data_IF_364078695321
#
_entry.id   IF_364078695321
#
_cell.length_a   1.000
_cell.length_b   1.000
_cell.length_c   1.000
_cell.angle_alpha   90.00
_cell.angle_beta   90.00
_cell.angle_gamma   90.00
#
_symmetry.space_group_name_H-M   'P 1'
#
loop_
_entity.id
_entity.type
_entity.pdbx_description
1 polymer ?
2 polymer ?
3 non-polymer ?
#
# COMPACT_ATOMS: atom_id res chain seq x y z
N UNK A 1 1.26 2.95 18.96
CA UNK A 1 0.62 3.89 19.92
C UNK A 1 -0.27 4.91 19.18
N UNK A 2 0.33 5.84 18.42
CA UNK A 2 -0.44 6.85 17.69
C UNK A 2 0.41 8.00 17.16
N UNK A 3 0.26 8.29 15.86
CA UNK A 3 0.97 9.38 15.17
C UNK A 3 0.00 10.54 14.95
N UNK A 4 0.33 11.71 15.49
CA UNK A 4 -0.59 12.86 15.51
C UNK A 4 -0.83 13.47 14.13
N UNK A 5 0.26 13.70 13.39
CA UNK A 5 0.18 14.35 12.07
C UNK A 5 -0.03 13.41 10.88
N UNK A 6 -0.28 12.12 11.12
CA UNK A 6 -0.38 11.12 10.05
C UNK A 6 -1.42 11.50 9.01
N UNK A 7 -1.24 10.99 7.79
CA UNK A 7 -2.22 11.16 6.73
C UNK A 7 -2.55 12.59 6.29
N UNK A 8 -1.80 13.57 6.80
CA UNK A 8 -1.94 14.96 6.40
C UNK A 8 -0.70 15.25 5.57
N UNK A 9 -0.87 15.27 4.24
CA UNK A 9 0.22 15.43 3.30
C UNK A 9 0.85 16.82 3.46
N UNK A 10 2.18 16.90 3.75
CA UNK A 10 2.84 18.20 3.89
C UNK A 10 2.73 19.17 2.69
N UNK A 11 2.49 18.64 1.49
CA UNK A 11 2.36 19.46 0.29
C UNK A 11 0.94 19.54 -0.30
N UNK A 12 -0.08 19.12 0.44
CA UNK A 12 -1.48 19.17 -0.05
C UNK A 12 -2.55 19.47 1.02
N UNK A 13 -2.61 18.66 2.08
CA UNK A 13 -3.55 18.91 3.20
C UNK A 13 -3.12 20.08 4.05
N UNK A 14 -1.84 20.11 4.42
CA UNK A 14 -1.22 21.29 5.04
C UNK A 14 -1.43 22.53 4.18
N UNK A 15 -1.12 22.39 2.89
CA UNK A 15 -1.14 23.51 1.94
C UNK A 15 -2.53 23.90 1.40
N UNK A 16 -3.58 23.22 1.85
CA UNK A 16 -4.95 23.51 1.41
C UNK A 16 -5.11 23.40 -0.11
N UNK A 17 -4.46 22.38 -0.67
CA UNK A 17 -4.45 22.13 -2.10
C UNK A 17 -4.94 20.70 -2.35
N UNK A 18 -5.80 20.55 -3.35
CA UNK A 18 -6.39 19.26 -3.72
C UNK A 18 -5.74 18.74 -4.99
N UNK A 19 -5.43 17.44 -5.01
CA UNK A 19 -4.77 16.81 -6.17
C UNK A 19 -5.73 16.63 -7.35
N UNK A 20 -5.25 16.03 -8.43
CA UNK A 20 -5.99 15.90 -9.69
C UNK A 20 -6.97 14.72 -9.75
N UNK A 21 -7.01 13.86 -8.73
CA UNK A 21 -7.85 12.66 -8.75
C UNK A 21 -8.62 12.32 -7.46
N UNK A 22 -8.58 13.18 -6.44
CA UNK A 22 -9.20 12.89 -5.14
C UNK A 22 -10.66 13.30 -5.05
N UNK A 23 -11.06 14.24 -5.90
CA UNK A 23 -12.48 14.55 -6.13
C UNK A 23 -13.22 13.25 -6.46
N UNK A 24 -12.64 12.46 -7.37
CA UNK A 24 -13.17 11.17 -7.79
C UNK A 24 -13.53 10.24 -6.64
N UNK A 25 -12.70 10.22 -5.59
CA UNK A 25 -12.93 9.40 -4.39
C UNK A 25 -14.06 9.95 -3.52
N UNK A 26 -13.95 11.22 -3.16
CA UNK A 26 -14.99 11.90 -2.35
C UNK A 26 -16.37 11.70 -2.96
N UNK A 27 -16.47 11.93 -4.27
CA UNK A 27 -17.74 11.80 -4.98
C UNK A 27 -18.14 10.35 -5.39
N UNK A 28 -17.41 9.35 -4.90
CA UNK A 28 -17.88 7.95 -4.86
C UNK A 28 -18.47 7.59 -3.49
N UNK A 29 -18.08 8.33 -2.45
CA UNK A 29 -18.68 8.24 -1.10
C UNK A 29 -19.98 9.06 -0.96
N UNK A 30 -20.30 9.84 -2.00
CA UNK A 30 -21.54 10.62 -2.08
C UNK A 30 -22.78 9.72 -2.28
N UNK A 31 -22.56 8.50 -2.78
CA UNK A 31 -23.61 7.46 -2.81
C UNK A 31 -23.92 6.96 -1.39
N UNK A 32 -24.81 7.70 -0.71
CA UNK A 32 -25.30 7.35 0.63
C UNK A 32 -26.77 7.68 0.77
N UNK A 33 -27.57 7.18 -0.19
CA UNK A 33 -29.00 7.45 -0.25
C UNK A 33 -29.76 6.73 0.87
N UNK B 1 1.89 0.44 -12.35
CA UNK B 1 0.41 0.19 -12.37
C UNK B 1 -0.11 0.17 -13.81
N UNK B 2 -1.04 -0.75 -14.09
CA UNK B 2 -1.67 -0.87 -15.41
C UNK B 2 -2.93 0.00 -15.42
N UNK B 3 -3.03 0.89 -16.42
CA UNK B 3 -4.14 1.86 -16.59
C UNK B 3 -4.15 2.97 -15.52
N UNK B 4 -3.01 3.63 -15.35
CA UNK B 4 -2.85 4.73 -14.37
C UNK B 4 -2.43 6.03 -15.02
N UNK B 5 -1.77 6.88 -14.24
CA UNK B 5 -1.25 8.17 -14.74
C UNK B 5 -0.22 8.74 -13.75
N UNK B 6 0.42 9.86 -14.12
CA UNK B 6 1.51 10.44 -13.29
C UNK B 6 1.02 11.02 -11.96
N UNK B 7 1.69 10.62 -10.88
CA UNK B 7 1.48 11.23 -9.57
C UNK B 7 2.15 12.58 -9.52
N UNK B 8 1.68 13.40 -8.59
CA UNK B 8 2.23 14.72 -8.35
C UNK B 8 3.30 14.60 -7.28
N UNK B 9 4.06 15.67 -7.09
CA UNK B 9 5.23 15.66 -6.21
C UNK B 9 4.75 15.67 -4.73
N UNK B 10 5.16 14.66 -3.96
CA UNK B 10 4.75 14.51 -2.55
C UNK B 10 3.27 14.16 -2.38
N UNK B 11 2.70 13.52 -3.41
CA UNK B 11 1.29 13.14 -3.43
C UNK B 11 1.08 11.87 -2.62
N UNK B 12 2.08 10.98 -2.63
CA UNK B 12 2.02 9.75 -1.85
C UNK B 12 3.33 9.61 -1.07
N UNK B 13 3.61 10.55 -0.13
CA UNK B 13 4.90 10.60 0.55
C UNK B 13 5.18 9.42 1.47
N UNK B 14 4.13 8.78 1.98
CA UNK B 14 4.22 7.46 2.66
C UNK B 14 4.61 6.26 1.76
N UNK B 15 4.62 6.45 0.43
CA UNK B 15 5.05 5.44 -0.54
C UNK B 15 6.48 5.02 -0.27
N UNK B 16 6.72 3.71 -0.22
CA UNK B 16 8.06 3.15 -0.06
C UNK B 16 8.32 2.09 -1.15
N UNK B 17 9.59 1.92 -1.49
CA UNK B 17 10.06 0.85 -2.39
C UNK B 17 10.85 -0.14 -1.54
N UNK B 18 10.52 -1.42 -1.65
CA UNK B 18 11.27 -2.49 -1.00
C UNK B 18 12.24 -3.08 -2.01
N UNK B 19 13.53 -2.85 -1.79
CA UNK B 19 14.61 -3.31 -2.68
C UNK B 19 15.42 -4.45 -2.06
N UNK B 20 16.08 -5.18 -2.96
CA UNK B 20 17.09 -6.18 -2.59
C UNK B 20 18.44 -5.49 -2.61
N UNK B 21 19.38 -5.97 -1.79
CA UNK B 21 20.72 -5.39 -1.78
C UNK B 21 21.52 -5.87 -2.99
N UNK B 22 21.73 -7.19 -3.07
CA UNK B 22 22.55 -7.78 -4.13
C UNK B 22 21.95 -9.09 -4.66
N UNK B 23 21.58 -9.14 -5.96
CA UNK B 23 21.58 -8.06 -6.96
C UNK B 23 20.46 -7.07 -6.68
N UNK B 24 20.64 -5.81 -7.07
CA UNK B 24 19.65 -4.76 -6.78
C UNK B 24 18.38 -4.97 -7.61
N UNK B 25 17.26 -5.17 -6.93
CA UNK B 25 16.01 -5.64 -7.55
C UNK B 25 14.81 -5.06 -6.82
N UNK B 26 13.89 -4.45 -7.55
CA UNK B 26 12.63 -3.97 -7.00
C UNK B 26 11.67 -5.14 -6.68
N UNK B 27 11.49 -5.44 -5.41
CA UNK B 27 10.62 -6.54 -4.97
C UNK B 27 9.16 -6.12 -4.88
N UNK B 28 8.91 -5.09 -4.08
CA UNK B 28 7.56 -4.71 -3.67
C UNK B 28 7.46 -3.24 -3.30
N UNK B 29 6.23 -2.78 -3.12
CA UNK B 29 5.93 -1.49 -2.49
C UNK B 29 5.66 -1.67 -1.01
N UNK B 30 5.74 -0.56 -0.26
CA UNK B 30 5.42 -0.54 1.17
C UNK B 30 4.94 0.84 1.60
N UNK B 31 4.41 0.90 2.83
CA UNK B 31 3.74 2.09 3.33
C UNK B 31 4.41 2.58 4.62
N UNK B 32 4.83 3.84 4.66
CA UNK B 32 5.39 4.40 5.90
C UNK B 32 4.25 4.71 6.87
N UNK B 33 4.27 4.08 8.05
CA UNK B 33 3.23 4.30 9.08
C UNK B 33 3.72 5.12 10.29
N UNK B 34 5.02 5.04 10.59
CA UNK B 34 5.65 5.92 11.58
C UNK B 34 7.08 6.25 11.13
N UNK B 35 7.86 6.89 11.99
CA UNK B 35 9.29 7.15 11.71
C UNK B 35 10.15 5.86 11.70
N UNK B 36 9.91 4.97 12.66
CA UNK B 36 10.66 3.72 12.82
C UNK B 36 10.06 2.55 12.03
N UNK B 37 8.85 2.69 11.50
CA UNK B 37 8.11 1.55 10.93
C UNK B 37 7.56 1.75 9.51
N UNK B 38 7.53 0.63 8.79
CA UNK B 38 7.05 0.53 7.42
C UNK B 38 6.18 -0.73 7.34
N UNK B 39 5.11 -0.69 6.55
CA UNK B 39 4.14 -1.79 6.44
C UNK B 39 4.08 -2.33 5.02
N UNK B 40 4.04 -3.65 4.89
CA UNK B 40 4.00 -4.32 3.59
C UNK B 40 3.39 -5.71 3.68
N UNK B 41 3.31 -6.40 2.55
CA UNK B 41 2.74 -7.75 2.50
C UNK B 41 3.73 -8.77 3.05
N UNK B 42 3.21 -9.91 3.49
CA UNK B 42 4.02 -11.03 3.98
C UNK B 42 4.67 -11.80 2.83
N UNK B 43 4.00 -11.87 1.67
CA UNK B 43 4.55 -12.55 0.48
C UNK B 43 5.80 -11.86 -0.09
N UNK B 44 5.98 -10.57 0.21
CA UNK B 44 7.19 -9.84 -0.17
C UNK B 44 8.43 -10.23 0.68
N UNK B 45 8.21 -10.69 1.90
CA UNK B 45 9.30 -11.17 2.77
C UNK B 45 9.41 -12.69 2.87
N UNK B 46 8.38 -13.43 2.45
CA UNK B 46 8.37 -14.88 2.61
C UNK B 46 7.40 -15.55 1.65
N UNK B 47 7.94 -16.34 0.73
CA UNK B 47 7.12 -17.06 -0.24
C UNK B 47 7.93 -18.26 -0.74
N UNK B 48 7.85 -19.39 -0.03
CA UNK B 48 8.66 -20.55 -0.39
C UNK B 48 8.54 -21.02 -1.85
N UNK B 49 7.33 -20.93 -2.46
CA UNK B 49 7.21 -21.30 -3.88
C UNK B 49 8.11 -20.56 -4.88
N UNK B 50 8.28 -19.25 -4.66
CA UNK B 50 9.20 -18.44 -5.47
C UNK B 50 10.62 -18.39 -4.89
N UNK B 51 10.87 -19.22 -3.88
CA UNK B 51 12.12 -19.25 -3.15
C UNK B 51 12.43 -17.88 -2.57
N UNK B 52 11.61 -17.50 -1.60
CA UNK B 52 11.76 -16.23 -0.90
C UNK B 52 11.69 -16.50 0.60
N UNK B 53 12.73 -16.10 1.32
CA UNK B 53 12.77 -16.20 2.77
C UNK B 53 13.83 -15.22 3.26
N UNK B 54 13.58 -13.93 3.02
CA UNK B 54 14.57 -12.87 3.31
C UNK B 54 14.89 -12.63 4.78
N UNK B 55 15.95 -11.86 5.01
CA UNK B 55 16.30 -11.30 6.31
C UNK B 55 16.59 -9.80 6.16
N UNK B 56 16.89 -9.15 7.27
CA UNK B 56 16.99 -7.70 7.33
C UNK B 56 18.13 -7.17 6.49
N UNK B 57 19.22 -7.93 6.49
CA UNK B 57 20.46 -7.58 5.80
C UNK B 57 20.30 -7.73 4.30
N UNK B 58 19.44 -8.65 3.87
CA UNK B 58 19.16 -8.87 2.44
C UNK B 58 18.46 -7.70 1.77
N UNK B 59 17.88 -6.81 2.56
CA UNK B 59 16.97 -5.79 2.06
C UNK B 59 17.32 -4.37 2.52
N UNK B 60 16.74 -3.43 1.80
CA UNK B 60 17.03 -2.01 1.92
C UNK B 60 15.86 -1.28 1.28
N UNK B 61 15.40 -0.18 1.88
CA UNK B 61 14.17 0.50 1.42
C UNK B 61 14.41 1.96 1.04
N UNK B 62 13.69 2.43 0.02
CA UNK B 62 13.86 3.78 -0.53
C UNK B 62 12.61 4.65 -0.36
N UNK B 63 12.67 5.60 0.58
CA UNK B 63 11.52 6.38 1.03
C UNK B 63 11.39 7.70 0.25
N UNK B 64 10.16 7.99 -0.18
CA UNK B 64 9.82 9.29 -0.76
C UNK B 64 10.38 9.51 -2.14
N UNK B 65 10.51 8.43 -2.91
CA UNK B 65 11.01 8.54 -4.27
C UNK B 65 9.88 8.97 -5.18
N UNK B 66 10.07 10.07 -5.89
CA UNK B 66 9.17 10.47 -6.95
C UNK B 66 9.47 9.64 -8.20
N UNK B 67 10.72 9.70 -8.67
CA UNK B 67 11.17 8.96 -9.85
C UNK B 67 12.19 7.88 -9.47
N UNK B 68 11.94 6.64 -9.87
CA UNK B 68 12.73 5.47 -9.45
C UNK B 68 14.15 5.34 -10.05
N UNK B 69 14.31 5.85 -11.27
CA UNK B 69 15.59 5.75 -11.99
C UNK B 69 16.68 6.57 -11.30
N UNK B 70 16.38 7.83 -11.02
CA UNK B 70 17.34 8.73 -10.36
C UNK B 70 17.71 8.34 -8.92
N UNK B 71 18.76 8.99 -8.43
CA UNK B 71 19.07 9.06 -7.01
C UNK B 71 18.81 10.50 -6.58
N UNK B 72 17.57 10.77 -6.17
CA UNK B 72 17.15 12.12 -5.77
C UNK B 72 17.71 12.47 -4.39
N UNK B 73 18.99 12.87 -4.35
CA UNK B 73 19.67 13.15 -3.08
C UNK B 73 19.08 14.39 -2.40
N UNK B 74 18.97 14.32 -1.07
CA UNK B 74 18.34 15.35 -0.24
C UNK B 74 16.85 15.62 -0.50
N UNK B 75 16.21 14.75 -1.31
CA UNK B 75 14.74 14.63 -1.37
C UNK B 75 14.43 13.29 -0.68
N UNK B 76 14.89 12.19 -1.28
CA UNK B 76 14.71 10.84 -0.73
C UNK B 76 15.72 10.48 0.35
N UNK B 77 15.46 9.36 1.02
CA UNK B 77 16.43 8.74 1.91
C UNK B 77 16.38 7.24 1.73
N UNK B 78 17.42 6.58 2.25
CA UNK B 78 17.65 5.15 2.08
C UNK B 78 17.94 4.56 3.45
N UNK B 79 17.31 3.44 3.78
CA UNK B 79 17.40 2.88 5.13
C UNK B 79 17.54 1.37 5.20
N UNK B 80 18.22 0.93 6.25
CA UNK B 80 18.48 -0.47 6.52
C UNK B 80 17.32 -1.02 7.35
N UNK B 81 17.37 -2.31 7.67
CA UNK B 81 16.35 -2.95 8.47
C UNK B 81 16.95 -3.55 9.74
N UNK B 82 16.21 -3.42 10.84
CA UNK B 82 16.65 -3.91 12.14
C UNK B 82 16.02 -5.26 12.45
N UNK B 83 14.72 -5.38 12.18
CA UNK B 83 14.01 -6.65 12.32
C UNK B 83 12.82 -6.71 11.36
N UNK B 84 12.46 -7.94 10.98
CA UNK B 84 11.30 -8.23 10.13
C UNK B 84 10.29 -9.05 10.93
N UNK B 85 9.03 -8.66 10.86
CA UNK B 85 7.95 -9.34 11.56
C UNK B 85 6.88 -9.71 10.54
N UNK B 86 6.66 -11.02 10.39
CA UNK B 86 5.63 -11.58 9.50
C UNK B 86 4.52 -12.10 10.41
N UNK B 87 3.29 -12.15 9.89
CA UNK B 87 2.16 -12.61 10.69
C UNK B 87 2.34 -14.10 11.03
N UNK B 88 2.21 -14.49 12.32
CA UNK B 88 2.36 -15.91 12.70
C UNK B 88 1.39 -16.89 12.00
N UNK B 89 0.17 -16.45 11.73
CA UNK B 89 -0.77 -17.23 10.90
C UNK B 89 -0.89 -16.72 9.44
N UNK B 90 0.24 -16.28 8.88
CA UNK B 90 0.31 -15.99 7.44
C UNK B 90 0.33 -17.31 6.68
N UNK B 91 -0.80 -17.63 6.04
CA UNK B 91 -0.96 -18.89 5.31
C UNK B 91 -0.65 -18.69 3.83
N UNK B 92 0.63 -18.84 3.51
CA UNK B 92 1.15 -18.80 2.13
C UNK B 92 0.71 -19.98 1.27
N UNK B 93 0.56 -21.15 1.89
CA UNK B 93 0.24 -22.41 1.19
C UNK B 93 -1.03 -22.36 0.36
N UNK B 94 -2.08 -21.79 0.94
CA UNK B 94 -3.45 -21.97 0.45
C UNK B 94 -4.07 -20.72 -0.18
N UNK B 95 -3.99 -19.57 0.50
CA UNK B 95 -4.76 -18.38 0.05
C UNK B 95 -4.18 -16.97 0.32
N UNK B 96 -2.99 -16.85 0.90
CA UNK B 96 -2.46 -15.56 1.38
C UNK B 96 -3.40 -14.87 2.36
N UNK B 97 -3.85 -15.66 3.34
CA UNK B 97 -4.63 -15.14 4.45
C UNK B 97 -3.64 -14.44 5.37
N UNK B 98 -4.02 -13.27 5.87
CA UNK B 98 -3.15 -12.51 6.78
C UNK B 98 -1.81 -12.21 6.11
N UNK B 99 -1.89 -11.76 4.86
CA UNK B 99 -0.71 -11.40 4.07
C UNK B 99 -0.27 -10.01 4.52
N UNK B 100 0.39 -9.98 5.68
CA UNK B 100 0.79 -8.73 6.33
C UNK B 100 2.12 -8.93 7.03
N UNK B 101 2.94 -7.88 7.01
CA UNK B 101 4.25 -7.93 7.64
C UNK B 101 4.77 -6.53 7.94
N UNK B 102 5.66 -6.44 8.91
CA UNK B 102 6.18 -5.18 9.40
C UNK B 102 7.70 -5.18 9.37
N UNK B 103 8.26 -4.06 8.93
CA UNK B 103 9.69 -3.87 8.86
C UNK B 103 10.08 -2.67 9.72
N UNK B 104 11.00 -2.92 10.65
CA UNK B 104 11.52 -1.90 11.54
C UNK B 104 12.81 -1.36 10.95
N UNK B 105 12.83 -0.05 10.67
CA UNK B 105 14.04 0.58 10.15
C UNK B 105 15.14 0.58 11.22
N UNK B 106 16.40 0.45 10.79
CA UNK B 106 17.55 0.56 11.69
C UNK B 106 17.65 1.96 12.29
N UNK B 107 17.59 2.98 11.43
CA UNK B 107 17.48 4.37 11.87
C UNK B 107 16.12 4.96 11.49
N UNK B 108 15.63 5.93 12.28
CA UNK B 108 14.36 6.57 11.99
C UNK B 108 14.49 7.61 10.88
N UNK B 109 13.57 7.58 9.92
CA UNK B 109 13.50 8.63 8.92
C UNK B 109 12.90 9.90 9.56
N UNK B 110 13.50 11.04 9.25
CA UNK B 110 12.93 12.35 9.60
C UNK B 110 11.90 12.74 8.53
N UNK B 111 10.76 13.26 8.98
CA UNK B 111 9.67 13.61 8.07
C UNK B 111 10.02 14.90 7.35
N UNK B 112 9.71 14.95 6.07
CA UNK B 112 9.97 16.12 5.24
C UNK B 112 8.68 16.51 4.52
N UNK B 113 8.80 17.27 3.45
CA UNK B 113 7.68 17.53 2.55
C UNK B 113 7.35 16.32 1.67
N UNK B 114 8.35 15.45 1.46
CA UNK B 114 8.27 14.32 0.54
C UNK B 114 8.20 12.97 1.26
N UNK B 115 8.70 12.92 2.51
CA UNK B 115 8.54 11.80 3.43
C UNK B 115 7.53 12.21 4.51
N UNK B 116 6.41 11.49 4.61
CA UNK B 116 5.44 11.69 5.70
C UNK B 116 4.53 10.46 5.84
N UNK B 117 4.27 10.01 7.10
CA UNK B 117 3.51 8.77 7.28
C UNK B 117 2.02 8.84 6.96
N UNK B 118 1.38 7.66 7.05
CA UNK B 118 -0.03 7.46 6.76
C UNK B 118 -0.76 6.93 8.00
N UNK B 119 -2.08 7.17 8.06
CA UNK B 119 -2.86 6.76 9.23
C UNK B 119 -3.33 5.35 9.07
N UNK B 120 -3.36 4.62 10.18
CA UNK B 120 -3.94 3.29 10.18
C UNK B 120 -5.41 3.40 10.58
N UNK B 121 -6.28 2.61 9.92
CA UNK B 121 -7.71 2.74 10.12
C UNK B 121 -8.17 2.20 11.47
N UNK B 122 -9.28 2.76 11.95
CA UNK B 122 -9.88 2.45 13.24
C UNK B 122 -11.31 2.00 12.98
N UNK B 123 -11.92 1.39 13.99
CA UNK B 123 -13.23 0.73 13.82
C UNK B 123 -14.26 1.59 13.07
N UNK B 124 -14.34 2.88 13.41
CA UNK B 124 -15.30 3.78 12.76
C UNK B 124 -14.95 3.94 11.28
N UNK B 125 -13.77 4.50 11.02
CA UNK B 125 -13.30 4.80 9.67
C UNK B 125 -13.37 3.58 8.73
N UNK B 126 -13.15 2.39 9.28
CA UNK B 126 -13.23 1.13 8.51
C UNK B 126 -14.64 0.86 8.02
N UNK B 127 -15.57 0.78 8.95
CA UNK B 127 -16.97 0.51 8.61
C UNK B 127 -17.62 1.60 7.73
N UNK B 128 -17.19 2.85 7.94
CA UNK B 128 -17.74 3.98 7.20
C UNK B 128 -17.20 4.10 5.78
N UNK B 129 -15.94 3.71 5.55
CA UNK B 129 -15.30 3.81 4.22
C UNK B 129 -15.16 2.51 3.43
N UNK B 130 -15.06 1.36 4.13
CA UNK B 130 -14.86 0.10 3.43
C UNK B 130 -16.20 -0.45 2.91
N UNK B 131 -16.69 0.17 1.84
CA UNK B 131 -17.99 -0.15 1.25
C UNK B 131 -17.86 -0.33 -0.24
N UNK B 132 -18.76 -1.12 -0.82
CA UNK B 132 -18.78 -1.33 -2.28
C UNK B 132 -19.07 -0.02 -3.01
N UNK B 133 -18.41 0.20 -4.16
CA UNK B 133 -18.59 1.43 -4.94
C UNK B 133 -17.72 2.60 -4.51
N UNK B 134 -17.49 2.73 -3.19
CA UNK B 134 -16.52 3.67 -2.65
C UNK B 134 -15.16 3.29 -3.21
N UNK B 135 -14.40 4.28 -3.66
CA UNK B 135 -13.15 4.06 -4.37
C UNK B 135 -11.94 4.31 -3.47
N UNK B 136 -10.85 3.63 -3.79
CA UNK B 136 -9.57 3.81 -3.13
C UNK B 136 -8.44 3.89 -4.13
N UNK B 137 -7.35 4.54 -3.69
CA UNK B 137 -6.21 4.89 -4.53
C UNK B 137 -5.02 3.95 -4.26
N UNK B 138 -4.54 3.30 -5.32
CA UNK B 138 -3.33 2.46 -5.27
C UNK B 138 -2.17 3.15 -5.98
N UNK B 139 -1.05 3.31 -5.29
CA UNK B 139 0.19 3.82 -5.86
C UNK B 139 1.21 2.68 -6.02
N UNK B 140 1.96 2.75 -7.11
CA UNK B 140 2.93 1.72 -7.48
C UNK B 140 3.83 2.22 -8.60
N UNK B 141 4.54 1.31 -9.25
CA UNK B 141 5.41 1.69 -10.36
C UNK B 141 5.22 0.82 -11.58
N UNK B 142 5.26 1.46 -12.75
CA UNK B 142 5.31 0.77 -14.02
C UNK B 142 6.72 0.23 -14.20
N UNK B 143 6.83 -1.05 -14.51
CA UNK B 143 8.14 -1.71 -14.66
C UNK B 143 8.96 -1.12 -15.81
N UNK B 144 10.28 -1.25 -15.70
CA UNK B 144 11.20 -0.66 -16.67
C UNK B 144 11.16 -1.30 -18.05
N UNK B 145 10.88 -2.60 -18.11
CA UNK B 145 10.93 -3.40 -19.35
C UNK B 145 10.55 -2.73 -20.68
N UNK B 146 9.52 -1.90 -20.70
CA UNK B 146 9.13 -1.31 -22.02
C UNK B 146 9.41 0.19 -22.06
N UNK B 147 8.61 0.99 -21.35
CA UNK B 147 8.73 2.45 -21.37
C UNK B 147 10.03 2.90 -20.69
N UNK B 156 10.48 12.77 -19.28
CA UNK B 156 9.52 11.91 -18.60
C UNK B 156 10.16 10.60 -18.12
N UNK B 157 11.00 10.66 -17.05
CA UNK B 157 11.54 9.42 -16.46
C UNK B 157 10.45 8.60 -15.74
N UNK B 158 10.83 7.46 -15.17
CA UNK B 158 9.87 6.57 -14.54
C UNK B 158 9.38 7.17 -13.23
N UNK B 159 8.36 8.03 -13.35
CA UNK B 159 7.76 8.72 -12.21
C UNK B 159 6.63 7.88 -11.63
N UNK B 160 6.56 7.89 -10.29
CA UNK B 160 5.48 7.30 -9.50
C UNK B 160 4.12 7.39 -10.19
N UNK B 161 3.49 6.24 -10.42
CA UNK B 161 2.15 6.15 -11.01
C UNK B 161 1.03 6.11 -9.94
N UNK B 162 -0.23 6.23 -10.37
CA UNK B 162 -1.39 6.23 -9.46
C UNK B 162 -2.74 5.96 -10.17
N UNK B 163 -3.59 5.19 -9.51
CA UNK B 163 -4.91 4.79 -10.04
C UNK B 163 -5.93 4.86 -8.90
N UNK B 164 -7.22 4.97 -9.25
CA UNK B 164 -8.31 4.94 -8.28
C UNK B 164 -9.25 3.82 -8.65
N UNK B 165 -9.58 2.95 -7.69
CA UNK B 165 -10.34 1.70 -7.96
C UNK B 165 -11.50 1.47 -6.98
N UNK B 166 -12.67 1.02 -7.48
CA UNK B 166 -13.84 0.89 -6.62
C UNK B 166 -13.82 -0.43 -5.87
N UNK B 167 -14.16 -0.40 -4.59
CA UNK B 167 -14.28 -1.64 -3.82
C UNK B 167 -15.47 -2.41 -4.39
N UNK B 168 -15.32 -3.73 -4.43
CA UNK B 168 -16.29 -4.63 -5.03
C UNK B 168 -17.01 -5.38 -3.91
N UNK B 169 -18.29 -5.69 -4.14
CA UNK B 169 -19.13 -6.40 -3.15
C UNK B 169 -18.56 -7.80 -2.91
N UNK B 170 -18.68 -8.28 -1.67
CA UNK B 170 -18.02 -9.53 -1.26
C UNK B 170 -18.41 -10.77 -2.09
N UNK B 171 -19.70 -10.90 -2.46
CA UNK B 171 -20.09 -12.02 -3.32
C UNK B 171 -19.73 -11.90 -4.82
N UNK B 172 -19.32 -10.72 -5.29
CA UNK B 172 -18.72 -10.61 -6.63
C UNK B 172 -17.26 -11.04 -6.54
N UNK B 173 -16.61 -10.77 -5.40
CA UNK B 173 -15.25 -11.26 -5.13
C UNK B 173 -15.18 -12.78 -5.02
N UNK B 174 -16.07 -13.39 -4.23
CA UNK B 174 -16.10 -14.87 -4.10
C UNK B 174 -16.43 -15.64 -5.40
N UNK B 175 -17.17 -14.99 -6.31
CA UNK B 175 -17.44 -15.58 -7.63
C UNK B 175 -16.34 -15.35 -8.64
N UNK B 176 -15.55 -14.28 -8.45
CA UNK B 176 -14.45 -13.93 -9.36
C UNK B 176 -13.19 -14.79 -9.27
N UNK B 177 -13.15 -15.69 -8.29
CA UNK B 177 -12.08 -16.69 -8.18
C UNK B 177 -12.57 -17.99 -7.56
N UNK B 178 -11.68 -18.98 -7.53
CA UNK B 178 -11.96 -20.32 -7.01
C UNK B 178 -11.27 -20.55 -5.66
N UNK B 179 -10.80 -19.48 -5.03
CA UNK B 179 -9.92 -19.50 -3.85
C UNK B 179 -10.68 -19.08 -2.61
N UNK B 180 -10.62 -19.87 -1.54
CA UNK B 180 -11.34 -19.54 -0.30
C UNK B 180 -10.81 -18.25 0.31
N UNK B 181 -11.53 -17.15 0.08
CA UNK B 181 -11.15 -15.84 0.62
C UNK B 181 -11.79 -15.61 2.00
N UNK B 182 -10.99 -15.11 2.93
CA UNK B 182 -11.42 -14.86 4.30
C UNK B 182 -12.02 -13.46 4.46
N UNK B 183 -12.49 -13.17 5.66
CA UNK B 183 -12.88 -11.81 6.05
C UNK B 183 -11.66 -10.88 6.25
N UNK B 184 -10.44 -11.44 6.38
CA UNK B 184 -9.19 -10.65 6.40
C UNK B 184 -8.79 -10.06 5.06
N UNK B 185 -9.57 -10.33 4.01
CA UNK B 185 -9.38 -9.72 2.71
C UNK B 185 -10.64 -8.98 2.26
N UNK B 186 -10.44 -7.98 1.42
CA UNK B 186 -11.49 -7.40 0.58
C UNK B 186 -10.93 -7.32 -0.82
N UNK B 187 -11.74 -6.88 -1.78
CA UNK B 187 -11.29 -6.87 -3.16
C UNK B 187 -11.87 -5.69 -3.91
N UNK B 188 -11.12 -5.19 -4.88
CA UNK B 188 -11.41 -3.94 -5.58
C UNK B 188 -10.92 -3.96 -7.04
N UNK B 189 -11.37 -2.98 -7.82
CA UNK B 189 -11.07 -2.89 -9.26
C UNK B 189 -12.33 -2.96 -10.10
N UNK B 190 -12.28 -2.35 -11.28
CA UNK B 190 -13.45 -2.24 -12.15
C UNK B 190 -13.89 -3.57 -12.78
N UNK B 191 -15.18 -3.62 -13.14
CA UNK B 191 -15.83 -4.81 -13.71
C UNK B 191 -15.72 -4.80 -15.25
N UNK B 192 -16.31 -5.80 -15.95
CA UNK B 192 -16.42 -5.72 -17.41
C UNK B 192 -17.29 -4.56 -17.92
N UNK B 197 -10.93 -0.49 -15.59
CA UNK B 197 -9.87 -1.49 -15.73
C UNK B 197 -8.58 -0.97 -15.09
N UNK B 198 -7.92 -1.79 -14.27
CA UNK B 198 -6.65 -1.43 -13.63
C UNK B 198 -6.31 -2.31 -12.45
N UNK B 199 -5.05 -2.73 -12.34
CA UNK B 199 -4.58 -3.68 -11.30
C UNK B 199 -3.07 -3.44 -11.04
N UNK B 200 -2.70 -3.17 -9.78
CA UNK B 200 -1.31 -2.81 -9.42
C UNK B 200 -0.31 -3.95 -9.70
N UNK B 201 0.56 -3.74 -10.69
CA UNK B 201 1.40 -4.81 -11.29
C UNK B 201 2.70 -5.07 -10.51
N UNK B 202 3.42 -6.12 -10.90
CA UNK B 202 4.60 -6.62 -10.14
C UNK B 202 5.70 -5.56 -9.97
N UNK B 203 6.06 -5.32 -8.71
CA UNK B 203 6.78 -4.11 -8.29
C UNK B 203 5.93 -3.33 -7.31
N UNK B 204 4.62 -3.28 -7.58
CA UNK B 204 3.64 -2.62 -6.73
C UNK B 204 2.92 -3.55 -5.70
N UNK B 205 3.33 -4.81 -5.58
CA UNK B 205 2.80 -5.70 -4.52
C UNK B 205 3.18 -5.19 -3.13
N UNK B 206 2.34 -5.46 -2.13
CA UNK B 206 2.63 -5.06 -0.74
C UNK B 206 2.53 -3.59 -0.41
N UNK B 207 2.13 -2.76 -1.36
CA UNK B 207 1.99 -1.33 -1.16
C UNK B 207 0.58 -0.99 -0.72
N UNK B 208 0.30 0.30 -0.49
CA UNK B 208 -0.97 0.70 0.08
C UNK B 208 -2.10 0.87 -0.94
N UNK B 209 -3.32 0.62 -0.45
CA UNK B 209 -4.58 1.02 -1.06
C UNK B 209 -5.13 2.00 -0.01
N UNK B 210 -5.18 3.29 -0.36
CA UNK B 210 -5.57 4.33 0.60
C UNK B 210 -6.97 4.85 0.28
N UNK B 211 -7.62 5.40 1.31
CA UNK B 211 -8.86 6.17 1.16
C UNK B 211 -8.74 7.46 2.00
N UNK B 212 -9.37 8.53 1.52
CA UNK B 212 -9.44 9.79 2.27
C UNK B 212 -10.79 9.98 2.99
N UNK B 213 -10.71 10.27 4.29
CA UNK B 213 -11.91 10.54 5.10
C UNK B 213 -12.52 11.88 4.68
N UNK B 214 -13.78 11.87 4.18
CA UNK B 214 -14.47 13.14 4.00
C UNK B 214 -14.79 13.82 5.34
N UNK B 215 -14.83 13.04 6.42
CA UNK B 215 -15.12 13.55 7.77
C UNK B 215 -13.91 14.33 8.33
N UNK B 216 -12.79 13.65 8.56
CA UNK B 216 -11.61 14.26 9.23
C UNK B 216 -10.47 14.67 8.27
N UNK B 217 -10.61 14.35 6.99
CA UNK B 217 -9.73 14.87 5.93
C UNK B 217 -8.31 14.30 5.88
N UNK B 218 -8.04 13.24 6.65
CA UNK B 218 -6.77 12.53 6.60
C UNK B 218 -6.85 11.36 5.60
N UNK B 219 -5.67 10.86 5.23
CA UNK B 219 -5.52 9.65 4.41
C UNK B 219 -5.30 8.41 5.26
N UNK B 220 -5.94 7.31 4.86
CA UNK B 220 -6.00 6.08 5.67
C UNK B 220 -5.75 4.85 4.79
N UNK B 221 -4.76 4.03 5.17
CA UNK B 221 -4.45 2.80 4.41
C UNK B 221 -5.42 1.66 4.76
N UNK B 222 -6.41 1.44 3.91
CA UNK B 222 -7.44 0.42 4.17
C UNK B 222 -6.97 -0.99 3.86
N UNK B 223 -6.19 -1.12 2.78
CA UNK B 223 -5.72 -2.42 2.30
C UNK B 223 -4.28 -2.40 1.81
N UNK B 224 -3.61 -3.54 1.95
CA UNK B 224 -2.29 -3.77 1.35
C UNK B 224 -2.52 -4.62 0.12
N UNK B 225 -1.83 -4.34 -0.99
CA UNK B 225 -2.03 -5.12 -2.22
C UNK B 225 -1.46 -6.53 -2.02
N UNK B 226 -2.35 -7.53 -2.03
CA UNK B 226 -2.01 -8.91 -1.70
C UNK B 226 -1.74 -9.71 -2.96
N UNK B 227 -2.65 -9.62 -3.93
CA UNK B 227 -2.47 -10.27 -5.23
C UNK B 227 -3.41 -9.67 -6.29
N UNK B 228 -3.01 -9.81 -7.56
CA UNK B 228 -3.93 -9.69 -8.68
C UNK B 228 -4.37 -11.09 -9.04
N UNK B 229 -4.83 -11.29 -10.27
CA UNK B 229 -5.03 -12.63 -10.83
C UNK B 229 -4.40 -12.63 -12.23
N UNK B 230 -3.25 -11.93 -12.31
CA UNK B 230 -2.75 -11.35 -13.54
C UNK B 230 -2.86 -9.83 -13.44
N UNK B 231 -2.01 -9.11 -14.16
CA UNK B 231 -2.06 -7.65 -14.22
C UNK B 231 -3.15 -7.15 -15.17
N UNK B 232 -4.35 -6.95 -14.62
CA UNK B 232 -5.51 -6.34 -15.33
C UNK B 232 -6.14 -7.29 -16.36
N UNK B 233 -6.99 -8.20 -15.87
CA UNK B 233 -7.70 -9.20 -16.69
C UNK B 233 -9.19 -9.14 -16.29
N UNK B 234 -10.06 -8.71 -17.21
CA UNK B 234 -11.47 -8.39 -16.86
C UNK B 234 -12.31 -9.59 -16.46
N UNK B 235 -13.15 -9.40 -15.44
CA UNK B 235 -13.80 -10.48 -14.70
C UNK B 235 -13.06 -10.85 -13.42
N UNK B 236 -11.77 -10.52 -13.34
CA UNK B 236 -10.90 -10.84 -12.20
C UNK B 236 -10.58 -9.52 -11.49
N UNK B 237 -10.48 -9.59 -10.17
CA UNK B 237 -10.22 -8.40 -9.36
C UNK B 237 -9.04 -8.66 -8.44
N UNK B 238 -8.27 -7.60 -8.17
CA UNK B 238 -7.16 -7.65 -7.21
C UNK B 238 -7.69 -7.75 -5.79
N UNK B 239 -6.97 -8.49 -4.95
CA UNK B 239 -7.33 -8.68 -3.53
C UNK B 239 -6.34 -7.96 -2.62
N UNK B 240 -6.87 -7.36 -1.55
CA UNK B 240 -6.08 -6.49 -0.67
C UNK B 240 -6.26 -6.97 0.77
N UNK B 241 -5.17 -7.00 1.55
CA UNK B 241 -5.25 -7.49 2.92
C UNK B 241 -5.96 -6.43 3.78
N UNK B 242 -7.04 -6.84 4.45
CA UNK B 242 -7.90 -5.95 5.24
C UNK B 242 -7.14 -5.48 6.46
N UNK B 243 -6.67 -4.25 6.41
CA UNK B 243 -5.72 -3.75 7.40
C UNK B 243 -6.35 -3.66 8.78
N UNK B 244 -7.61 -3.20 8.86
CA UNK B 244 -8.26 -3.08 10.16
C UNK B 244 -8.51 -4.43 10.88
N UNK B 245 -8.96 -5.45 10.15
CA UNK B 245 -9.10 -6.79 10.73
C UNK B 245 -7.84 -7.21 11.51
N UNK B 246 -6.68 -6.91 10.95
CA UNK B 246 -5.38 -7.28 11.51
C UNK B 246 -4.66 -6.16 12.26
N UNK B 247 -5.22 -4.94 12.24
CA UNK B 247 -4.79 -3.80 13.09
C UNK B 247 -4.34 -4.19 14.51
N UNK B 248 -5.05 -5.15 15.07
CA UNK B 248 -4.78 -5.68 16.42
C UNK B 248 -3.34 -6.17 16.54
N UNK B 249 -2.94 -6.98 15.56
CA UNK B 249 -1.58 -7.56 15.49
C UNK B 249 -0.50 -6.47 15.39
N UNK B 250 -0.70 -5.51 14.48
CA UNK B 250 0.27 -4.42 14.26
C UNK B 250 0.64 -3.76 15.57
N UNK B 251 -0.36 -3.55 16.44
CA UNK B 251 -0.18 -2.91 17.73
C UNK B 251 0.65 -3.79 18.67
N UNK B 252 0.31 -5.08 18.75
CA UNK B 252 1.08 -6.06 19.55
C UNK B 252 2.59 -5.99 19.25
N UNK B 253 2.93 -5.83 17.97
CA UNK B 253 4.33 -5.79 17.53
C UNK B 253 4.97 -4.47 17.93
N UNK B 254 4.33 -3.36 17.57
CA UNK B 254 4.88 -2.02 17.78
C UNK B 254 4.98 -1.64 19.27
N UNK B 255 4.08 -2.20 20.10
CA UNK B 255 4.21 -2.12 21.56
C UNK B 255 5.51 -2.78 22.02
N UNK B 256 5.70 -4.01 21.56
CA UNK B 256 6.76 -4.91 22.02
C UNK B 256 8.10 -4.70 21.31
N UNK B 257 8.13 -3.86 20.27
CA UNK B 257 9.34 -3.50 19.50
C UNK B 257 10.22 -4.69 19.10
X LIG C 1 12.96 -19.45 6.62
X LIG C 1 12.61 -20.92 6.91
X LIG C 1 12.94 -21.37 8.35
X LIG C 1 14.23 -20.78 8.91
X LIG C 1 14.23 -19.28 8.67
X LIG C 1 15.45 -18.58 9.28
X LIG C 1 10.65 -21.22 5.45
X LIG C 1 9.17 -21.49 5.42
X LIG C 1 11.19 -21.16 6.67
X LIG C 1 13.07 -22.80 8.38
X LIG C 1 14.36 -21.09 10.32
X LIG C 1 14.19 -19.08 7.26
X LIG C 1 16.67 -19.22 8.89
X LIG C 1 11.30 -21.06 4.42
#
# INVERSE_FOLDING_TARGET
SGEADCGLRPLFEKKSLEDKTERELLESYIDGR
IVEGSDAEIGMSPWQVMLFRKSPQELLCGASLISDRWVLTAAHCLLYPPWDKNFTENDLLVRIGKHSRTRYERNIEKISMLEKIYIHPRYNWRENLDRDIALMKLKKPVAFSDYIHPVCLPDRETAASLLQAGYKGRVTGWGNLKETWTANVGKGQPSVLQVVNLPIVERPVCKDSTRIRITDNMFCAGYKPDEGKRGDACEGASGGPFVMKSPFNNRWYQMGIVSWGEGCDRDGKYGFYTHVFRLKKWIQKVIDQFGE
NAG C1 C2 C3 C4 C5 C6 C7 C8 N2 O3 O4 O5 O6 O7
#
